data_IF_367096219089
#
_entry.id   IF_367096219089
#
_cell.length_a   1.000
_cell.length_b   1.000
_cell.length_c   1.000
_cell.angle_alpha   90.00
_cell.angle_beta   90.00
_cell.angle_gamma   90.00
#
_symmetry.space_group_name_H-M   'P 1'
#
loop_
_entity.id
_entity.type
_entity.pdbx_description
1 polymer ?
#
# COMPACT_ATOMS: atom_id res chain seq x y z
N UNK A 1 -27.34 9.78 16.81
CA UNK A 1 -27.14 9.58 15.62
C UNK A 1 -27.59 8.05 14.66
N UNK A 2 -27.60 7.85 13.81
CA UNK A 2 -27.57 6.75 13.13
C UNK A 2 -26.01 6.50 12.38
N UNK A 3 -25.56 4.95 12.16
CA UNK A 3 -24.49 5.28 11.45
C UNK A 3 -24.25 6.12 9.96
N UNK A 4 -24.85 6.47 9.33
CA UNK A 4 -25.18 7.31 8.04
C UNK A 4 -25.15 8.69 8.36
N UNK A 5 -26.05 8.80 9.53
CA UNK A 5 -25.61 10.51 9.97
C UNK A 5 -24.28 11.12 10.75
N UNK A 6 -23.85 9.50 11.03
CA UNK A 6 -22.25 9.91 11.71
C UNK A 6 -21.19 9.75 10.81
N UNK A 7 -21.31 9.33 9.74
CA UNK A 7 -20.66 9.19 7.97
C UNK A 7 -20.73 10.79 7.47
N UNK A 8 -21.86 11.02 7.27
CA UNK A 8 -22.21 12.30 6.55
C UNK A 8 -21.82 13.28 7.93
N UNK A 9 -21.91 13.29 8.69
CA UNK A 9 -21.58 14.63 10.36
C UNK A 9 -19.82 14.88 10.23
N UNK A 10 -18.93 13.64 9.67
CA UNK A 10 -17.41 13.31 10.35
C UNK A 10 -16.85 13.74 8.75
N UNK A 11 -17.48 13.62 7.52
CA UNK A 11 -16.64 14.02 5.89
C UNK A 11 -16.68 15.29 5.66
N UNK A 12 -16.11 15.35 4.94
CA UNK A 12 -15.72 16.58 3.92
C UNK A 12 -15.74 15.89 2.26
N UNK A 13 -16.62 16.54 1.92
CA UNK A 13 -16.47 16.66 0.55
C UNK A 13 -15.48 17.28 -0.29
N UNK A 14 -14.18 16.91 -0.50
CA UNK A 14 -13.25 17.05 -1.49
C UNK A 14 -12.59 17.03 -2.85
N UNK A 15 -12.90 17.06 -4.04
CA UNK A 15 -13.18 17.10 -4.90
C UNK A 15 -14.22 15.81 -5.73
N UNK A 16 -13.71 15.04 -6.34
CA UNK A 16 -14.10 13.79 -5.84
C UNK A 16 -14.48 12.57 -4.59
N UNK A 17 -13.71 12.80 -3.83
CA UNK A 17 -13.69 12.51 -2.62
C UNK A 17 -14.35 12.85 -1.18
N UNK A 18 -15.24 11.35 -0.52
CA UNK A 18 -15.58 11.88 0.46
C UNK A 18 -14.56 11.79 1.37
N UNK A 19 -13.99 12.53 2.24
CA UNK A 19 -13.13 11.96 3.45
C UNK A 19 -13.31 12.18 4.83
N UNK A 20 -12.70 11.30 5.77
CA UNK A 20 -13.32 11.22 6.66
C UNK A 20 -12.25 12.09 7.65
N UNK A 21 -13.07 13.03 8.21
CA UNK A 21 -12.37 13.64 9.10
C UNK A 21 -12.16 13.44 10.67
N UNK A 22 -12.66 12.80 10.80
CA UNK A 22 -13.06 12.07 12.31
C UNK A 22 -11.68 11.16 13.16
N UNK A 23 -11.49 10.37 13.91
CA UNK A 23 -10.12 9.63 14.37
C UNK A 23 -9.86 8.81 13.18
N UNK A 24 -8.26 8.57 13.16
CA UNK A 24 -7.69 8.25 12.24
C UNK A 24 -6.53 7.39 12.41
N UNK A 25 -6.50 6.06 12.46
CA UNK A 25 -5.28 5.30 12.62
C UNK A 25 -3.86 5.66 11.92
N UNK A 26 -2.48 5.22 12.07
CA UNK A 26 -0.91 5.74 12.32
C UNK A 26 -1.11 5.46 10.86
N UNK A 27 -1.90 4.82 9.79
CA UNK A 27 -1.45 4.43 8.94
C UNK A 27 -2.38 5.40 7.48
N UNK A 28 -3.54 6.51 7.97
CA UNK A 28 -3.89 6.74 7.67
C UNK A 28 -5.98 6.49 7.45
N UNK A 29 -5.90 5.48 7.83
CA UNK A 29 -7.35 5.33 7.79
C UNK A 29 -8.60 5.48 8.76
N UNK A 30 -9.41 6.19 8.61
CA UNK A 30 -10.44 6.53 9.25
C UNK A 30 -11.00 5.38 10.45
N UNK A 31 -11.42 5.72 11.46
CA UNK A 31 -11.78 4.83 12.33
C UNK A 31 -13.34 5.58 12.81
N UNK A 32 -14.43 4.37 13.07
CA UNK A 32 -15.80 4.59 13.51
C UNK A 32 -16.19 3.93 14.75
N UNK A 33 -16.70 3.90 15.85
CA UNK A 33 -17.26 3.03 16.51
C UNK A 33 -18.46 2.79 16.73
N UNK A 34 -18.98 1.63 16.06
CA UNK A 34 -20.38 1.21 15.91
C UNK A 34 -20.55 -0.05 16.81
N UNK A 35 -21.80 0.29 17.77
CA UNK A 35 -22.24 -0.86 18.68
C UNK A 35 -21.46 -0.68 19.91
N UNK A 36 -20.05 0.05 19.83
CA UNK A 36 -19.54 -0.32 20.68
C UNK A 36 -18.00 -0.83 20.92
N UNK A 37 -18.06 -1.28 19.53
CA UNK A 37 -16.89 -1.89 18.96
C UNK A 37 -16.15 -0.76 17.43
N UNK A 38 -14.67 -0.75 17.65
CA UNK A 38 -13.95 0.10 16.57
C UNK A 38 -13.90 -0.29 15.40
N UNK A 39 -14.42 -0.18 14.38
CA UNK A 39 -14.37 -0.31 12.88
C UNK A 39 -13.81 0.98 12.10
N UNK A 40 -12.98 0.30 10.65
CA UNK A 40 -12.55 0.91 9.67
C UNK A 40 -13.79 1.97 9.22
N UNK A 41 -13.49 2.96 9.28
CA UNK A 41 -14.85 3.77 8.56
C UNK A 41 -15.26 3.68 6.98
N UNK A 42 -13.82 3.06 6.64
CA UNK A 42 -14.60 3.03 4.60
C UNK A 42 -14.95 1.17 4.51
N UNK A 43 -14.88 0.32 5.69
CA UNK A 43 -15.74 -0.65 6.02
C UNK A 43 -17.29 -0.59 6.22
N UNK A 44 -17.51 0.10 7.04
CA UNK A 44 -18.73 1.03 7.41
C UNK A 44 -19.40 1.44 6.37
N UNK A 45 -19.31 2.41 5.28
CA UNK A 45 -19.45 3.08 4.74
C UNK A 45 -19.99 2.46 3.59
N UNK A 46 -18.91 1.15 2.90
CA UNK A 46 -19.38 0.10 2.43
C UNK A 46 -20.98 -0.80 2.61
N UNK A 47 -20.67 -1.18 3.75
CA UNK A 47 -21.56 -1.85 4.70
C UNK A 47 -23.16 -0.82 4.92
N UNK A 48 -23.15 0.28 4.77
CA UNK A 48 -24.77 1.22 4.71
C UNK A 48 -24.32 1.11 2.99
N UNK A 49 -23.77 1.40 2.53
CA UNK A 49 -24.22 1.85 0.81
C UNK A 49 -24.32 0.52 -0.10
N UNK A 50 -23.84 -0.76 0.24
CA UNK A 50 -23.69 -2.17 -0.47
C UNK A 50 -23.90 -2.98 0.26
N UNK A 51 -24.14 -3.12 1.61
CA UNK A 51 -24.51 -4.15 2.88
C UNK A 51 -23.46 -5.49 2.58
N UNK A 52 -23.55 -6.11 3.53
CA UNK A 52 -22.56 -6.96 3.97
C UNK A 52 -21.56 -7.37 3.36
N UNK A 53 -20.21 -7.22 3.89
CA UNK A 53 -18.55 -7.98 3.23
C UNK A 53 -18.86 -9.01 3.64
N UNK A 54 -18.70 -10.06 2.43
CA UNK A 54 -18.33 -11.47 2.20
C UNK A 54 -17.11 -12.22 3.61
N UNK A 55 -17.28 -13.18 4.04
CA UNK A 55 -15.88 -13.63 4.75
C UNK A 55 -14.92 -13.80 3.61
N UNK A 56 -13.67 -13.71 3.89
CA UNK A 56 -12.49 -13.52 3.25
C UNK A 56 -12.56 -12.40 1.94
N UNK A 57 -13.35 -11.41 2.29
CA UNK A 57 -13.26 -10.20 1.64
C UNK A 57 -12.84 -9.03 2.52
N UNK A 58 -12.11 -8.35 1.88
CA UNK A 58 -11.65 -6.54 1.85
C UNK A 58 -12.12 -5.69 1.52
N UNK A 59 -12.68 -4.75 1.87
CA UNK A 59 -13.20 -3.38 1.01
C UNK A 59 -11.48 -2.46 0.91
N UNK A 60 -11.49 -2.54 -0.18
CA UNK A 60 -10.00 -1.75 -0.44
C UNK A 60 -10.33 -0.53 -1.63
N UNK A 61 -9.41 0.27 -1.69
CA UNK A 61 -9.94 1.53 -2.44
C UNK A 61 -9.04 1.31 -3.91
N UNK A 62 -10.38 2.19 -4.84
CA UNK A 62 -9.94 2.28 -6.32
C UNK A 62 -9.01 4.02 -6.32
N UNK A 63 -8.59 4.27 -5.01
CA UNK A 63 -8.61 5.61 -4.85
C UNK A 63 -7.04 5.36 -3.85
N UNK A 64 -5.47 6.38 -3.99
CA UNK A 64 -4.53 6.25 -3.13
C UNK A 64 -5.01 7.21 -2.06
N UNK A 65 -6.08 6.94 -1.42
CA UNK A 65 -6.36 8.08 -0.13
C UNK A 65 -7.07 7.70 0.84
N UNK A 66 -6.04 7.12 1.86
CA UNK A 66 -6.76 6.15 3.26
C UNK A 66 -8.15 6.84 3.76
N UNK A 67 -8.21 8.15 3.87
CA UNK A 67 -9.02 8.66 4.57
C UNK A 67 -10.40 8.39 3.76
N UNK A 68 -10.81 8.56 2.66
CA UNK A 68 -12.08 8.33 1.89
C UNK A 68 -12.66 7.22 1.71
N UNK A 69 -13.87 7.49 1.87
CA UNK A 69 -14.76 6.61 2.58
C UNK A 69 -16.17 6.78 1.49
N UNK A 70 -15.97 7.41 0.05
CA UNK A 70 -16.61 7.33 -1.09
C UNK A 70 -17.52 5.91 -1.84
N UNK A 71 -18.37 5.40 -1.38
CA UNK A 71 -18.71 4.01 -1.52
C UNK A 71 -18.57 3.81 -3.35
N UNK A 72 -18.42 4.91 -4.11
CA UNK A 72 -17.97 4.33 -5.26
C UNK A 72 -16.47 4.48 -6.20
N UNK A 73 -15.54 5.00 -4.61
CA UNK A 73 -13.86 4.85 -4.77
C UNK A 73 -13.74 3.20 -3.82
N UNK A 74 -14.54 2.92 -3.84
CA UNK A 74 -14.30 1.29 -2.78
C UNK A 74 -15.04 0.32 -3.39
N UNK A 75 -13.62 -1.18 -3.01
CA UNK A 75 -14.23 -2.12 -4.10
C UNK A 75 -14.29 -3.17 -2.91
N UNK A 76 -14.74 -4.08 -3.27
CA UNK A 76 -14.25 -6.13 -2.73
C UNK A 76 -13.10 -6.87 -3.12
N UNK A 77 -12.10 -6.90 -2.33
CA UNK A 77 -11.22 -7.52 -2.78
C UNK A 77 -10.46 -8.44 -1.95
N UNK A 78 -9.57 -9.59 -2.11
CA UNK A 78 -8.53 -10.35 -1.86
C UNK A 78 -7.72 -10.01 -0.94
N UNK A 79 -6.86 -10.32 0.02
CA UNK A 79 -5.41 -10.02 0.37
C UNK A 79 -4.54 -9.87 -1.01
N UNK A 80 -4.27 -10.90 -1.99
CA UNK A 80 -3.76 -11.28 -2.81
C UNK A 80 -4.42 -9.64 -3.71
N UNK A 81 -5.35 -9.58 -3.83
CA UNK A 81 -5.75 -7.99 -5.11
C UNK A 81 -5.17 -6.97 -4.21
N UNK A 82 -4.86 -6.92 -2.51
CA UNK A 82 -4.43 -5.60 -2.37
C UNK A 82 -2.85 -5.51 -2.09
N UNK A 83 -2.25 -6.94 -2.21
CA UNK A 83 -1.01 -6.80 -2.64
C UNK A 83 -0.56 -6.41 -4.22
N UNK A 84 -1.15 -6.72 -5.04
CA UNK A 84 -1.28 -6.79 -6.01
C UNK A 84 -0.93 -5.11 -6.27
N UNK A 85 -2.37 -4.43 -5.45
CA UNK A 85 -2.45 -3.00 -5.95
C UNK A 85 -1.16 -2.10 -5.68
N UNK A 86 -0.91 -2.68 -4.37
CA UNK A 86 -0.16 -1.55 -3.18
C UNK A 86 1.42 -1.51 -4.48
N UNK A 87 1.45 -3.17 -5.05
CA UNK A 87 3.14 -3.45 -5.94
C UNK A 87 2.59 -2.65 -7.58
N UNK A 88 1.20 -2.62 -8.28
CA UNK A 88 0.81 -1.72 -9.09
C UNK A 88 1.15 -0.26 -9.25
N UNK A 89 0.81 0.55 -7.49
CA UNK A 89 0.92 2.03 -7.55
C UNK A 89 2.32 2.09 -7.06
N UNK A 90 2.89 1.49 -7.22
CA UNK A 90 4.44 1.90 -6.96
C UNK A 90 5.12 1.54 -5.44
N UNK A 91 4.21 2.00 -4.47
CA UNK A 91 4.87 1.85 -3.08
C UNK A 91 5.56 0.78 -2.63
N UNK A 92 6.33 -0.01 -3.37
CA UNK A 92 7.49 -1.16 -3.11
C UNK A 92 8.13 0.13 -2.92
N UNK A 93 8.75 0.26 -1.66
CA UNK A 93 10.34 0.97 -1.79
C UNK A 93 11.27 0.38 -2.22
N UNK A 94 11.68 -1.00 -2.54
CA UNK A 94 12.61 -2.00 -3.01
C UNK A 94 12.27 -1.50 -4.37
N UNK A 95 11.34 -1.21 -5.01
CA UNK A 95 10.86 -1.27 -6.48
C UNK A 95 11.09 0.56 -6.95
N UNK A 96 11.07 0.94 -6.11
CA UNK A 96 11.10 2.65 -5.97
C UNK A 96 12.55 3.17 -6.14
N UNK A 97 13.69 1.98 -5.21
CA UNK A 97 14.86 2.33 -5.27
C UNK A 97 15.72 2.93 -6.86
N UNK A 98 16.24 3.87 -6.63
CA UNK A 98 16.97 4.69 -7.96
C UNK A 98 18.72 4.20 -7.88
N UNK A 99 18.63 3.76 -6.33
CA UNK A 99 20.57 3.09 -6.09
C UNK A 99 20.19 2.20 -5.38
N UNK A 100 21.85 1.42 -5.36
CA UNK A 100 21.79 0.19 -4.77
C UNK A 100 22.40 0.59 -3.49
N UNK A 101 22.78 -0.38 -2.05
CA UNK A 101 23.23 0.16 -0.65
C UNK A 101 24.24 0.82 -0.79
N UNK A 102 25.35 0.70 -2.04
CA UNK A 102 26.25 0.95 -2.02
C UNK A 102 26.29 2.32 -2.89
N UNK A 103 25.47 2.76 -3.42
CA UNK A 103 25.01 4.41 -3.90
C UNK A 103 25.48 4.01 -5.14
N UNK A 104 25.13 2.94 -6.17
CA UNK A 104 25.69 2.93 -7.90
C UNK A 104 23.99 2.98 -8.24
N UNK A 105 23.83 3.65 -9.24
CA UNK A 105 22.28 3.76 -10.14
C UNK A 105 21.74 2.58 -10.49
N UNK A 106 20.53 2.62 -9.93
CA UNK A 106 19.67 1.21 -10.90
C UNK A 106 19.26 1.45 -11.65
N UNK A 107 20.12 1.86 -13.21
CA UNK A 107 19.83 1.86 -14.65
C UNK A 107 19.97 1.03 -15.32
N UNK A 108 19.45 1.18 -17.09
CA UNK A 108 19.83 -0.53 -17.90
C UNK A 108 21.47 -0.80 -17.84
N UNK A 109 21.79 -0.15 -17.70
CA UNK A 109 23.64 -0.71 -17.57
C UNK A 109 24.19 -1.17 -16.24
N UNK A 110 23.62 -1.13 -15.06
CA UNK A 110 23.96 -1.05 -14.05
C UNK A 110 22.83 -2.30 -12.92
N UNK A 111 21.83 -2.49 -13.82
CA UNK A 111 20.56 -3.10 -13.10
C UNK A 111 20.61 -4.68 -13.77
N UNK A 112 20.61 -5.66 -12.78
CA UNK A 112 20.79 -7.02 -13.25
C UNK A 112 19.21 -7.54 -12.63
N UNK A 113 18.49 -8.12 -13.45
CA UNK A 113 17.51 -8.99 -12.94
C UNK A 113 17.44 -10.08 -12.86
N UNK A 114 17.70 -10.66 -11.49
CA UNK A 114 17.71 -12.29 -11.15
C UNK A 114 16.77 -13.06 -11.83
N UNK A 115 16.37 -14.46 -12.87
CA UNK A 115 15.92 -15.19 -13.36
C UNK A 115 15.15 -15.72 -12.00
N UNK A 116 14.00 -16.08 -12.58
CA UNK A 116 12.80 -17.21 -11.31
C UNK A 116 12.81 -16.28 -10.34
N UNK A 117 13.43 -14.74 -9.53
CA UNK A 117 12.73 -14.23 -8.35
C UNK A 117 12.46 -12.83 -8.49
N UNK A 118 12.79 -12.28 -9.63
CA UNK A 118 12.77 -11.23 -9.80
C UNK A 118 13.36 -10.15 -9.70
N UNK A 119 14.65 -10.65 -8.71
CA UNK A 119 15.17 -9.39 -7.77
C UNK A 119 16.26 -8.81 -8.66
N UNK A 120 16.64 -6.80 -7.86
CA UNK A 120 17.10 -6.24 -8.89
C UNK A 120 18.65 -6.95 -8.03
N UNK A 121 19.74 -6.57 -8.87
CA UNK A 121 21.30 -6.85 -8.55
C UNK A 121 22.47 -5.65 -8.97
N UNK A 122 23.04 -5.15 -8.25
CA UNK A 122 23.76 -3.70 -8.86
C UNK A 122 24.61 -4.40 -9.94
N UNK A 123 25.27 -4.38 -10.76
CA UNK A 123 26.10 -4.85 -11.72
C UNK A 123 27.51 -4.83 -11.05
N UNK A 124 27.58 -3.58 -11.17
CA UNK A 124 29.04 -3.04 -10.01
C UNK A 124 28.99 -3.98 -9.04
N UNK A 125 28.28 -3.85 -8.37
CA UNK A 125 28.52 -4.40 -7.01
C UNK A 125 28.84 -5.78 -7.14
N UNK A 126 28.44 -6.94 -8.12
CA UNK A 126 28.98 -8.05 -8.36
C UNK A 126 29.69 -8.25 -9.40
N UNK A 127 30.31 -7.40 -9.91
CA UNK A 127 31.48 -6.70 -10.33
C UNK A 127 33.05 -6.44 -9.39
N UNK A 128 32.54 -6.30 -8.66
CA UNK A 128 33.44 -5.51 -7.52
C UNK A 128 33.73 -6.83 -6.17
N UNK A 129 33.62 -8.01 -6.68
CA UNK A 129 33.74 -9.09 -5.92
C UNK A 129 34.93 -9.68 -5.77
N UNK A 130 36.57 -9.51 -5.02
CA UNK A 130 37.31 -9.54 -5.45
C UNK A 130 37.50 -11.19 -5.01
N UNK A 131 37.81 -11.64 -6.07
CA UNK A 131 37.74 -13.42 -5.94
C UNK A 131 39.36 -13.17 -5.27
N UNK A 132 39.50 -14.27 -4.22
CA UNK A 132 40.80 -14.49 -3.45
C UNK A 132 41.98 -14.03 -4.04
N UNK A 133 42.71 -13.04 -3.68
CA UNK A 133 43.98 -13.03 -3.76
C UNK A 133 44.76 -13.99 -2.42
N UNK A 134 45.02 -14.94 -2.56
CA UNK A 134 45.55 -15.85 -1.45
C UNK A 134 47.14 -15.94 -2.21
N UNK A 135 48.34 -14.76 -2.55
CA UNK A 135 49.26 -14.58 -2.11
C UNK A 135 49.88 -14.40 -1.51
N UNK A 136 50.52 -15.53 -0.38
CA UNK A 136 51.92 -14.93 0.17
C UNK A 136 52.96 -14.40 0.21
N UNK A 137 53.83 -13.93 0.90
CA UNK A 137 55.30 -14.30 0.61
C UNK A 137 55.72 -12.41 1.44
N UNK A 138 56.35 -13.03 2.46
CA UNK A 138 57.08 -12.57 2.91
C UNK A 138 57.67 -11.26 3.79
#
# INVERSE_FOLDING_TARGET
>A
MTITERLQHYSLSVEDHLLWCGTLDREGYGKLSVEGEMARANRVAWGEAYGPIPDGLHVLHLCDTPPCIEPEHLYLGTDSDNTQDRDTAGHHHEANRTHCPQGHPYNEANTYIAPGTGYRNCRTCRGQNPIGSLVGAE
#
